data_IF_256154517751
#
_entry.id   IF_256154517751
#
_cell.length_a   1.000
_cell.length_b   1.000
_cell.length_c   1.000
_cell.angle_alpha   90.00
_cell.angle_beta   90.00
_cell.angle_gamma   90.00
#
_symmetry.space_group_name_H-M   'P 1'
#
loop_
_entity.id
_entity.type
_entity.pdbx_description
1 polymer ?
#
# COMPACT_ATOMS: atom_id res chain seq x y z
N UNK A 1 11.54 16.77 1.79
CA UNK A 1 12.82 16.34 1.65
C UNK A 1 12.96 14.89 1.14
N UNK A 2 13.39 14.94 -0.15
CA UNK A 2 13.05 13.14 -0.43
C UNK A 2 14.37 12.30 0.35
N UNK A 3 13.88 11.60 1.33
CA UNK A 3 14.75 10.46 2.08
C UNK A 3 15.25 9.28 1.19
N UNK A 4 15.10 9.07 -0.15
CA UNK A 4 15.36 8.29 -0.83
C UNK A 4 17.22 7.80 -1.34
N UNK A 5 17.93 9.13 -1.67
CA UNK A 5 18.70 9.11 -1.78
C UNK A 5 19.78 8.66 -0.78
N UNK A 6 19.63 9.16 0.48
CA UNK A 6 19.78 8.71 1.81
C UNK A 6 19.95 7.00 2.38
N UNK A 7 18.83 6.59 1.84
CA UNK A 7 18.75 5.01 2.27
C UNK A 7 19.45 4.47 1.04
N UNK A 8 19.56 5.00 0.11
CA UNK A 8 20.10 4.40 -1.00
C UNK A 8 21.86 4.45 -1.07
N UNK A 9 22.20 5.53 -0.29
CA UNK A 9 23.85 6.00 0.19
C UNK A 9 24.02 4.57 1.28
N UNK A 10 22.88 4.73 2.27
CA UNK A 10 23.50 3.52 3.37
C UNK A 10 23.46 2.33 3.13
N UNK A 11 22.50 1.79 2.01
CA UNK A 11 22.68 0.69 1.58
C UNK A 11 23.73 0.13 0.69
N UNK A 12 24.31 1.24 -0.16
CA UNK A 12 25.56 0.57 -1.34
C UNK A 12 26.97 0.57 0.37
N UNK A 13 26.75 1.45 0.88
CA UNK A 13 27.28 1.63 1.98
C UNK A 13 27.83 0.35 3.02
N UNK A 14 26.56 0.10 3.41
CA UNK A 14 26.46 -1.72 4.20
C UNK A 14 27.12 -2.66 3.38
N UNK A 15 26.37 -2.73 2.65
CA UNK A 15 26.94 -3.54 0.92
C UNK A 15 28.98 -3.61 1.01
N UNK A 16 29.31 -2.41 1.13
CA UNK A 16 30.59 -1.91 0.87
C UNK A 16 31.40 -3.13 1.72
N UNK A 17 31.09 -2.73 3.26
CA UNK A 17 31.49 -2.94 4.56
C UNK A 17 31.13 -4.47 4.66
N UNK A 18 30.17 -4.84 4.33
CA UNK A 18 30.20 -5.81 4.25
C UNK A 18 30.66 -7.12 3.87
N UNK A 19 31.05 -6.73 2.16
CA UNK A 19 32.28 -7.39 1.03
C UNK A 19 33.60 -7.22 2.10
N UNK A 20 34.14 -6.20 2.21
CA UNK A 20 35.04 -5.92 2.60
C UNK A 20 35.39 -6.72 3.99
N UNK A 21 34.99 -7.25 4.81
CA UNK A 21 34.64 -7.73 6.14
C UNK A 21 34.91 -9.12 5.79
N UNK A 22 33.93 -9.82 4.96
CA UNK A 22 33.89 -11.09 4.04
C UNK A 22 35.37 -11.18 3.30
N UNK A 23 35.63 -9.83 2.41
CA UNK A 23 37.17 -10.88 1.93
C UNK A 23 38.03 -10.77 3.09
N UNK A 24 38.46 -10.13 3.90
CA UNK A 24 39.15 -10.17 5.09
C UNK A 24 39.01 -11.05 5.75
N UNK A 25 38.37 -11.67 6.35
CA UNK A 25 37.77 -13.39 7.04
C UNK A 25 37.58 -14.01 5.89
N UNK A 26 39.02 -15.03 5.61
CA UNK A 26 38.40 -16.20 5.08
C UNK A 26 38.99 -17.36 5.59
N UNK A 27 39.10 -17.25 7.10
CA UNK A 27 39.46 -18.29 7.83
C UNK A 27 38.34 -19.26 8.21
N UNK A 28 38.47 -20.69 7.74
CA UNK A 28 37.55 -21.87 8.33
C UNK A 28 37.13 -21.72 8.77
N UNK A 29 35.44 -21.73 9.24
CA UNK A 29 34.82 -22.19 10.30
C UNK A 29 34.03 -22.93 10.29
N UNK A 30 33.90 -23.73 11.08
CA UNK A 30 33.04 -25.18 11.22
C UNK A 30 31.44 -25.14 11.57
N UNK A 31 30.99 -24.83 10.65
CA UNK A 31 29.48 -24.76 11.18
C UNK A 31 28.75 -26.58 10.82
N UNK A 32 27.90 -26.85 11.73
CA UNK A 32 26.53 -27.31 12.40
C UNK A 32 25.08 -27.23 11.08
N UNK A 33 25.18 -27.65 10.61
CA UNK A 33 23.89 -27.85 9.33
C UNK A 33 23.73 -28.95 9.50
N UNK A 34 21.82 -29.13 9.54
CA UNK A 34 21.32 -30.57 9.67
C UNK A 34 22.06 -31.62 9.80
N UNK A 35 22.63 -31.63 10.94
CA UNK A 35 23.98 -33.19 11.67
C UNK A 35 25.05 -33.02 10.32
N UNK A 36 24.90 -32.24 9.63
CA UNK A 36 26.63 -32.43 9.00
C UNK A 36 26.85 -31.03 9.17
N UNK A 37 28.46 -31.70 8.82
CA UNK A 37 29.70 -30.88 9.72
C UNK A 37 30.64 -30.17 8.58
N UNK A 38 29.89 -28.93 7.94
CA UNK A 38 30.65 -28.30 7.15
C UNK A 38 31.31 -26.72 7.31
N UNK A 39 32.98 -27.07 7.11
CA UNK A 39 33.66 -25.98 6.82
C UNK A 39 33.65 -24.93 6.06
N UNK A 40 33.46 -23.78 6.29
CA UNK A 40 33.04 -22.76 5.17
C UNK A 40 33.81 -21.20 5.86
N UNK A 41 34.36 -20.72 5.20
CA UNK A 41 34.72 -19.11 5.27
C UNK A 41 33.78 -18.42 6.18
N UNK A 42 34.30 -17.70 7.25
CA UNK A 42 33.64 -17.09 8.07
C UNK A 42 32.88 -15.82 7.36
N UNK A 43 33.77 -15.33 6.00
CA UNK A 43 33.23 -14.35 5.67
C UNK A 43 31.82 -14.44 4.28
N UNK A 44 32.26 -15.84 4.25
CA UNK A 44 30.99 -16.60 3.46
C UNK A 44 29.73 -16.61 4.32
N UNK A 45 29.82 -17.26 4.90
CA UNK A 45 28.87 -17.69 6.39
C UNK A 45 28.09 -16.24 6.41
N UNK A 46 28.98 -14.70 6.95
CA UNK A 46 28.47 -13.50 7.11
C UNK A 46 27.91 -12.93 5.96
N UNK A 47 28.42 -13.32 4.46
CA UNK A 47 27.71 -13.06 3.56
C UNK A 47 26.50 -13.29 3.24
N UNK A 48 26.55 -14.58 3.31
CA UNK A 48 24.99 -15.36 3.42
C UNK A 48 23.61 -15.07 4.40
N UNK A 49 24.05 -14.63 5.86
CA UNK A 49 23.68 -14.01 6.55
C UNK A 49 22.69 -13.05 6.07
N UNK A 50 23.96 -12.01 5.79
CA UNK A 50 23.84 -10.31 4.93
C UNK A 50 22.16 -10.67 3.60
N UNK A 51 22.66 -11.46 2.65
CA UNK A 51 21.96 -11.88 1.90
C UNK A 51 20.43 -12.66 2.74
N UNK A 52 20.51 -13.46 3.20
CA UNK A 52 19.38 -13.80 3.94
C UNK A 52 18.61 -13.00 4.35
N UNK A 53 18.59 -11.81 5.35
CA UNK A 53 18.26 -10.61 5.82
C UNK A 53 17.92 -9.77 4.95
N UNK A 54 18.37 -9.47 3.82
CA UNK A 54 18.02 -8.96 2.35
C UNK A 54 16.73 -9.35 1.77
N UNK A 55 16.46 -10.65 1.97
CA UNK A 55 15.83 -11.37 1.38
C UNK A 55 14.30 -11.84 2.12
N UNK A 56 14.71 -11.42 3.42
CA UNK A 56 13.44 -11.71 4.07
C UNK A 56 12.78 -10.18 4.29
N UNK A 57 13.09 -9.17 4.03
CA UNK A 57 12.97 -7.86 3.72
C UNK A 57 11.73 -7.48 2.53
N UNK A 58 12.37 -8.69 1.31
CA UNK A 58 11.02 -8.83 -0.02
C UNK A 58 9.48 -8.62 0.45
N UNK A 59 8.66 -9.80 1.54
CA UNK A 59 7.92 -9.81 1.57
C UNK A 59 6.71 -9.35 2.50
N UNK A 60 7.62 -7.89 3.44
CA UNK A 60 7.58 -6.67 4.06
C UNK A 60 7.13 -5.40 2.75
N UNK A 61 8.08 -5.62 2.06
CA UNK A 61 7.91 -4.56 0.97
C UNK A 61 6.42 -4.66 0.13
N UNK A 62 6.70 -5.94 0.12
CA UNK A 62 4.74 -6.63 -1.19
C UNK A 62 4.09 -6.25 -0.08
N UNK A 63 4.01 -6.07 0.90
CA UNK A 63 2.71 -6.42 1.70
C UNK A 63 2.19 -4.74 1.84
N UNK A 64 3.18 -3.13 2.13
CA UNK A 64 3.11 -2.34 2.21
C UNK A 64 2.79 -2.14 0.69
N UNK A 65 3.29 -2.22 -0.38
CA UNK A 65 2.32 -2.07 -1.66
C UNK A 65 0.80 -2.32 -1.65
N UNK A 66 0.81 -3.31 -1.07
CA UNK A 66 -1.16 -3.59 -1.01
C UNK A 66 -1.93 -3.11 0.01
N UNK A 67 -1.29 -2.68 0.72
CA UNK A 67 -2.08 -1.47 1.86
C UNK A 67 -2.53 0.12 1.20
N UNK A 68 -0.98 0.27 0.31
CA UNK A 68 -1.08 1.39 -0.17
C UNK A 68 -1.75 1.76 -1.28
N UNK A 69 -2.10 0.47 -2.39
CA UNK A 69 -3.14 0.34 -3.11
C UNK A 69 -4.26 0.27 -2.77
N UNK A 70 -5.01 -0.16 -1.63
CA UNK A 70 -6.07 -0.59 -0.89
C UNK A 70 -6.60 1.48 -0.53
N UNK A 71 -5.38 2.07 0.23
CA UNK A 71 -6.40 3.07 0.92
C UNK A 71 -6.25 4.36 -0.34
N UNK A 72 -5.50 4.16 -1.64
CA UNK A 72 -6.04 4.90 -2.44
C UNK A 72 -7.69 4.23 -3.65
N UNK A 73 -7.33 3.04 -3.51
CA UNK A 73 -9.22 2.32 -3.37
C UNK A 73 -10.08 3.01 -2.81
N UNK A 74 -9.94 2.97 -1.34
CA UNK A 74 -10.80 3.65 -0.14
C UNK A 74 -11.42 5.60 -0.64
N UNK A 75 -10.11 6.16 -0.93
CA UNK A 75 -10.39 7.57 -1.33
C UNK A 75 -11.28 7.78 -2.42
N UNK A 76 -11.07 6.64 -3.41
CA UNK A 76 -11.84 6.43 -4.63
C UNK A 76 -13.38 6.27 -4.61
N UNK A 77 -13.73 5.22 -3.42
CA UNK A 77 -15.04 5.17 -3.14
C UNK A 77 -15.34 6.08 -2.33
N UNK A 78 -14.92 6.64 -1.55
CA UNK A 78 -15.46 7.99 -0.51
C UNK A 78 -15.83 8.87 -1.68
N UNK A 79 -14.84 9.23 -3.05
CA UNK A 79 -15.47 10.56 -3.51
C UNK A 79 -16.74 10.20 -4.31
N UNK A 80 -16.57 8.72 -4.88
CA UNK A 80 -18.38 7.72 -5.46
C UNK A 80 -19.73 7.98 -4.91
N UNK A 81 -19.03 7.89 -3.22
CA UNK A 81 -20.41 7.48 -2.61
C UNK A 81 -20.65 9.65 -2.39
N UNK A 82 -19.91 9.87 -2.41
CA UNK A 82 -19.91 11.80 -2.29
C UNK A 82 -20.82 12.26 -3.54
N UNK A 83 -20.22 11.86 -4.63
CA UNK A 83 -21.15 12.42 -6.14
C UNK A 83 -22.44 11.52 -5.82
N UNK A 84 -22.66 10.20 -5.41
CA UNK A 84 -23.98 9.47 -5.09
C UNK A 84 -24.83 10.45 -4.66
N UNK A 85 -24.63 10.80 -3.42
CA UNK A 85 -25.03 11.18 -2.59
C UNK A 85 -26.10 12.60 -3.09
N UNK A 86 -25.13 13.25 -3.60
CA UNK A 86 -25.15 14.79 -4.03
C UNK A 86 -26.31 14.67 -5.30
N UNK A 87 -26.32 13.30 -6.68
CA UNK A 87 -27.04 12.77 -7.18
C UNK A 87 -28.23 12.30 -6.68
N UNK A 88 -28.41 11.36 -5.40
CA UNK A 88 -29.80 10.76 -4.87
C UNK A 88 -30.39 12.30 -4.24
N UNK A 89 -30.40 13.09 -3.90
CA UNK A 89 -30.27 14.82 -3.61
C UNK A 89 -31.06 15.58 -4.32
N UNK A 90 -30.45 15.70 -5.47
CA UNK A 90 -30.56 16.41 -5.80
C UNK A 90 -32.04 15.83 -7.07
N UNK A 91 -32.41 14.30 -7.28
CA UNK A 91 -33.37 13.38 -7.73
C UNK A 91 -34.32 13.14 -6.94
N UNK A 92 -33.64 13.48 -5.31
CA UNK A 92 -35.28 13.73 -4.57
C UNK A 92 -35.60 15.16 -4.56
N UNK A 93 -34.99 16.57 -5.17
CA UNK A 93 -35.61 17.46 -5.06
C UNK A 93 -36.26 17.41 -6.04
N UNK A 94 -36.31 16.83 -7.33
CA UNK A 94 -36.82 16.94 -8.49
C UNK A 94 -37.65 16.17 -8.51
N UNK A 95 -38.16 15.32 -7.89
CA UNK A 95 -39.52 14.40 -7.56
C UNK A 95 -40.40 14.84 -6.67
N UNK A 96 -40.09 15.82 -5.79
CA UNK A 96 -40.45 16.56 -4.93
C UNK A 96 -41.15 17.51 -5.60
N UNK A 97 -40.42 18.50 -6.56
CA UNK A 97 -40.84 19.78 -7.37
C UNK A 97 -42.18 19.30 -8.75
N UNK A 98 -41.83 17.95 -8.95
CA UNK A 98 -43.06 17.14 -9.87
C UNK A 98 -44.02 16.92 -8.47
N UNK A 99 -44.16 16.59 -8.01
CA UNK A 99 -45.11 16.42 -7.17
C UNK A 99 -46.26 17.93 -6.52
N UNK A 100 -45.46 18.59 -6.40
CA UNK A 100 -45.98 19.87 -5.75
C UNK A 100 -46.67 20.62 -7.35
N UNK A 101 -45.79 20.53 -8.48
CA UNK A 101 -46.53 20.68 -9.70
C UNK A 101 -47.55 20.29 -10.30
N UNK A 102 -47.35 18.71 -9.57
CA UNK A 102 -49.02 17.97 -10.19
C UNK A 102 -49.94 18.44 -9.23
N UNK A 103 -49.77 18.17 -7.37
CA UNK A 103 -50.65 18.79 -6.45
C UNK A 103 -51.14 20.38 -7.01
N UNK A 104 -50.85 21.16 -7.54
CA UNK A 104 -51.19 22.72 -7.90
C UNK A 104 -52.06 22.98 -8.96
N UNK A 105 -51.76 21.32 -10.09
CA UNK A 105 -52.35 21.35 -10.81
C UNK A 105 -54.32 21.12 -10.62
N UNK A 106 -54.05 20.08 -9.97
CA UNK A 106 -54.66 19.60 -9.36
C UNK A 106 -55.59 20.44 -8.35
N UNK A 107 -55.14 21.28 -7.63
CA UNK A 107 -55.95 21.93 -6.68
C UNK A 107 -56.42 23.46 -7.52
N UNK A 108 -55.38 24.09 -8.89
CA UNK A 108 -56.31 24.92 -9.69
C UNK A 108 -57.37 24.19 -10.38
N UNK A 109 -57.59 23.09 -10.97
CA UNK A 109 -58.50 22.05 -11.20
C UNK A 109 -60.11 21.66 -10.42
N UNK A 110 -59.65 21.66 -9.49
CA UNK A 110 -60.87 21.78 -8.48
C UNK A 110 -61.34 23.06 -8.16
N UNK A 111 -60.34 23.56 -7.67
CA UNK A 111 -60.86 25.29 -7.67
C UNK A 111 -61.88 26.02 -8.86
N UNK A 112 -61.49 25.66 -10.02
CA UNK A 112 -62.14 25.90 -10.87
C UNK A 112 -63.58 25.06 -11.00
N UNK A 113 -63.81 23.82 -10.50
CA UNK A 113 -65.00 23.54 -10.79
C UNK A 113 -66.20 23.94 -9.31
N UNK A 114 -65.80 24.58 -8.64
CA UNK A 114 -67.12 25.30 -8.07
C UNK A 114 -67.06 26.78 -8.56
#
# INVERSE_FOLDING_TARGET
MNKKPIFLAVSILSIAVALTIGAQNLDPVTIKLFGNQMAIPFGLAGLLMFVCGGLSTLPALLSTAKEAKSEQLQVTWQKQDEKLKEELTNDKIKMLEAKIATLDAALKQSLKKK
#
